data_IF_386469389432
#
_entry.id   IF_386469389432
#
_cell.length_a   1.000
_cell.length_b   1.000
_cell.length_c   1.000
_cell.angle_alpha   90.00
_cell.angle_beta   90.00
_cell.angle_gamma   90.00
#
_symmetry.space_group_name_H-M   'P 1'
#
loop_
_entity.id
_entity.type
_entity.pdbx_description
1 polymer ?
#
# COMPACT_ATOMS: atom_id res chain seq x y z
N UNK A 1 8.70 23.05 -15.57
CA UNK A 1 8.59 23.09 -14.93
C UNK A 1 8.62 21.83 -14.49
N UNK A 2 8.39 21.57 -14.79
CA UNK A 2 8.07 21.06 -14.66
C UNK A 2 7.73 19.96 -14.61
N UNK A 3 7.86 19.56 -14.97
CA UNK A 3 7.78 19.20 -14.47
C UNK A 3 7.06 18.41 -13.96
N UNK A 4 7.55 18.52 -13.17
CA UNK A 4 6.88 18.15 -12.49
C UNK A 4 5.10 17.48 -12.65
N UNK A 5 5.79 17.76 -12.87
CA UNK A 5 3.96 17.54 -13.10
C UNK A 5 3.78 16.17 -12.78
N UNK A 6 4.79 15.68 -13.59
CA UNK A 6 4.83 14.52 -13.83
C UNK A 6 4.57 13.78 -12.44
N UNK A 7 5.02 14.34 -11.39
CA UNK A 7 5.31 13.51 -10.28
C UNK A 7 3.71 13.67 -9.80
N UNK A 8 3.39 14.62 -10.16
CA UNK A 8 1.81 14.50 -9.73
C UNK A 8 1.04 13.66 -9.83
N UNK A 9 1.13 12.52 -10.63
CA UNK A 9 0.61 12.29 -10.76
C UNK A 9 0.71 10.89 -9.64
N UNK A 10 1.68 10.56 -9.33
CA UNK A 10 2.14 10.30 -8.25
C UNK A 10 1.48 10.09 -7.61
N UNK A 11 0.64 11.85 -7.19
CA UNK A 11 0.35 11.62 -5.77
C UNK A 11 -1.11 10.72 -5.57
N UNK A 12 -1.18 10.37 -6.62
CA UNK A 12 -1.96 9.04 -6.69
C UNK A 12 -1.93 7.56 -6.01
N UNK A 13 -0.99 7.72 -5.37
CA UNK A 13 -0.67 6.43 -4.99
C UNK A 13 -1.47 5.93 -3.65
N UNK A 14 -1.58 4.54 -3.97
CA UNK A 14 -2.40 4.07 -2.89
C UNK A 14 -1.56 3.63 -1.78
N UNK A 15 -2.07 3.40 -0.45
CA UNK A 15 -1.81 2.25 0.71
C UNK A 15 -2.67 2.64 1.81
N UNK A 16 -2.66 1.29 2.31
CA UNK A 16 -2.50 0.50 3.00
C UNK A 16 -2.48 0.51 4.67
N UNK A 17 -3.26 1.00 5.21
CA UNK A 17 -2.99 0.51 7.23
C UNK A 17 -2.86 -1.13 7.88
N UNK A 18 -2.01 -1.58 8.48
CA UNK A 18 -2.13 -2.93 8.79
C UNK A 18 -2.47 -3.18 9.58
N UNK A 19 -3.80 -3.69 9.95
CA UNK A 19 -4.44 -4.43 11.26
C UNK A 19 -4.07 -5.28 11.56
N UNK A 20 -3.99 -5.34 12.40
CA UNK A 20 -3.78 -7.09 13.49
C UNK A 20 -4.23 -8.28 13.01
N UNK A 21 -3.56 -9.02 13.07
CA UNK A 21 -4.38 -10.32 11.98
C UNK A 21 -3.54 -10.20 10.27
N UNK A 22 -3.56 -9.16 9.96
CA UNK A 22 -2.93 -8.68 8.38
C UNK A 22 -2.04 -9.67 7.82
N UNK A 23 -1.82 -10.11 6.80
CA UNK A 23 -0.56 -10.33 5.75
C UNK A 23 -0.34 -10.00 4.77
N UNK A 24 0.46 -9.94 4.63
CA UNK A 24 0.97 -9.21 3.24
C UNK A 24 0.20 -10.30 1.97
N UNK A 25 -0.18 -11.74 2.10
CA UNK A 25 -0.71 -12.73 1.00
C UNK A 25 -2.11 -12.06 0.90
N UNK A 26 -2.39 -11.89 2.56
CA UNK A 26 -4.07 -11.73 2.49
C UNK A 26 -4.02 -10.02 1.81
N UNK A 27 -3.70 -9.54 1.87
CA UNK A 27 -3.58 -7.65 1.39
C UNK A 27 -3.63 -7.77 -0.08
N UNK A 28 -2.69 -8.87 -0.30
CA UNK A 28 -2.55 -9.24 -1.87
C UNK A 28 -3.71 -10.03 -2.44
N UNK A 29 -4.36 -10.55 -1.38
CA UNK A 29 -5.11 -11.44 -2.73
C UNK A 29 -6.13 -10.39 -2.55
N UNK A 30 -6.74 -9.55 -1.93
CA UNK A 30 -7.85 -8.71 -1.70
C UNK A 30 -7.46 -8.02 -3.02
N UNK A 31 -6.15 -6.55 -3.01
CA UNK A 31 -6.42 -5.81 -3.76
C UNK A 31 -6.05 -6.42 -5.36
N UNK A 32 -4.95 -7.21 -5.26
CA UNK A 32 -4.46 -8.12 -6.64
C UNK A 32 -5.22 -8.79 -7.06
N UNK A 33 -6.10 -9.52 -6.34
CA UNK A 33 -7.28 -10.85 -6.35
C UNK A 33 -6.28 -12.31 -6.15
N UNK A 34 -5.05 -12.01 -6.07
CA UNK A 34 -3.96 -13.07 -6.12
C UNK A 34 -2.92 -13.19 -4.61
N UNK A 35 -2.80 -13.73 -3.65
CA UNK A 35 -1.97 -13.70 -2.33
C UNK A 35 -0.34 -13.53 -3.01
N UNK A 36 -0.21 -14.19 -3.91
CA UNK A 36 1.27 -14.67 -4.12
C UNK A 36 1.66 -13.19 -5.22
N UNK A 37 1.03 -12.30 -4.86
CA UNK A 37 1.73 -10.72 -5.44
C UNK A 37 2.31 -10.15 -4.29
N UNK A 38 2.06 -10.64 -3.20
CA UNK A 38 2.45 -10.09 -1.78
C UNK A 38 3.82 -9.26 -2.35
N UNK A 39 4.70 -9.91 -2.76
CA UNK A 39 5.84 -9.38 -3.64
C UNK A 39 6.29 -8.25 -4.41
N UNK A 40 4.66 -7.55 -4.59
CA UNK A 40 4.66 -6.33 -4.59
C UNK A 40 4.94 -5.35 -4.36
N UNK A 41 4.06 -5.90 -2.99
CA UNK A 41 3.94 -5.00 -1.92
C UNK A 41 5.09 -4.74 -0.91
N UNK A 42 5.50 -6.00 -1.21
CA UNK A 42 6.92 -6.39 -0.05
C UNK A 42 7.76 -5.37 -1.24
N UNK A 43 8.32 -5.19 -2.00
CA UNK A 43 9.29 -4.69 -2.94
C UNK A 43 9.07 -3.17 -2.58
N UNK A 44 7.92 -2.94 -2.34
CA UNK A 44 7.60 -1.20 -2.32
C UNK A 44 7.84 -1.17 -1.26
N UNK A 45 8.41 -1.62 -0.09
CA UNK A 45 8.29 -1.09 1.10
C UNK A 45 9.51 -2.01 2.01
N UNK A 46 10.60 -1.93 1.19
CA UNK A 46 11.68 -2.37 1.66
C UNK A 46 12.25 -1.57 2.58
N UNK A 47 12.01 -0.16 2.72
CA UNK A 47 12.22 -0.03 4.12
C UNK A 47 11.56 -0.13 5.08
N UNK A 48 10.54 -0.55 5.30
CA UNK A 48 9.64 -1.02 6.17
C UNK A 48 10.02 -2.64 6.52
N UNK A 49 9.76 -2.84 5.71
CA UNK A 49 9.59 -4.52 5.73
C UNK A 49 10.99 -5.37 5.74
N UNK A 50 11.55 -6.03 6.76
CA UNK A 50 13.00 -6.59 6.61
C UNK A 50 12.24 -8.75 5.84
N UNK A 51 11.42 -8.64 6.66
CA UNK A 51 10.75 -9.79 6.94
C UNK A 51 9.21 -9.68 6.25
N UNK A 52 8.55 -10.42 4.89
CA UNK A 52 7.38 -10.24 4.61
C UNK A 52 6.44 -10.57 5.61
N UNK A 53 7.06 -11.54 6.54
CA UNK A 53 6.25 -12.45 8.06
C UNK A 53 5.93 -11.17 8.86
N UNK A 54 6.76 -10.31 9.04
CA UNK A 54 7.03 -9.80 10.32
C UNK A 54 6.59 -8.18 9.99
N UNK A 55 5.34 -7.93 9.85
CA UNK A 55 4.69 -7.17 9.94
C UNK A 55 3.86 -6.47 11.16
N UNK A 56 3.66 -5.12 11.40
CA UNK A 56 2.96 -4.42 12.92
C UNK A 56 1.38 -3.61 12.36
N UNK A 57 0.35 -3.97 13.39
CA UNK A 57 -0.50 -3.10 13.12
C UNK A 57 -0.08 -1.76 13.28
N UNK A 58 -0.94 -1.31 12.42
CA UNK A 58 -0.65 0.57 11.75
C UNK A 58 0.59 0.83 11.39
N UNK A 59 1.58 0.00 10.89
CA UNK A 59 2.06 0.38 9.51
C UNK A 59 1.62 0.83 8.52
N UNK A 60 2.46 1.65 7.39
CA UNK A 60 1.25 2.19 6.18
C UNK A 60 2.39 1.61 5.35
N UNK A 61 1.92 0.92 3.74
CA UNK A 61 2.43 0.53 3.11
C UNK A 61 2.04 0.77 2.33
N UNK A 62 2.71 1.12 0.74
CA UNK A 62 2.61 1.61 -0.55
C UNK A 62 2.27 0.12 -0.84
N UNK A 63 0.97 0.71 -2.20
CA UNK A 63 0.97 -0.49 -2.62
C UNK A 63 0.61 0.14 -4.07
N UNK A 64 1.31 -0.70 -5.06
CA UNK A 64 1.68 -0.35 -6.40
C UNK A 64 0.29 -0.52 -7.01
N UNK A 65 -0.38 0.51 -8.18
CA UNK A 65 -1.34 0.11 -9.12
C UNK A 65 -1.50 -0.56 -9.35
N UNK A 66 -0.34 -1.27 -10.00
CA UNK A 66 -0.33 -2.34 -10.76
C UNK A 66 0.73 -2.97 -10.59
N UNK A 67 0.32 -4.81 -10.48
CA UNK A 67 2.49 -5.55 -10.33
C UNK A 67 2.50 -5.67 -11.74
N UNK A 68 4.06 -6.26 -11.80
CA UNK A 68 4.61 -6.57 -13.07
C UNK A 68 3.97 -7.58 -14.09
N UNK A 69 2.91 -8.52 -13.17
CA UNK A 69 2.37 -9.46 -13.87
C UNK A 69 1.06 -8.65 -14.51
N UNK A 70 0.41 -7.34 -14.65
CA UNK A 70 -0.56 -6.64 -14.85
C UNK A 70 -1.70 -6.67 -14.01
N UNK A 71 -1.68 -7.40 -12.81
CA UNK A 71 -2.17 -7.25 -11.89
C UNK A 71 -2.83 -6.03 -11.26
N UNK A 72 -4.10 -5.22 -11.79
CA UNK A 72 -4.50 -3.83 -11.40
C UNK A 72 -4.70 -3.56 -9.66
N UNK A 73 -4.36 -3.06 -8.90
CA UNK A 73 -5.12 -3.14 -7.51
C UNK A 73 -6.03 -2.72 -7.22
N UNK A 74 -7.06 -3.07 -6.50
CA UNK A 74 -8.29 -2.91 -6.55
C UNK A 74 -8.48 -2.36 -5.08
N UNK A 75 -8.27 -0.86 -4.40
CA UNK A 75 -8.30 -0.63 -3.43
C UNK A 75 -9.46 -0.57 -2.55
N UNK A 76 -10.58 -0.56 -3.70
CA UNK A 76 -12.00 -0.71 -2.71
C UNK A 76 -12.36 -2.12 -2.21
N UNK A 77 -11.18 -3.36 -2.19
CA UNK A 77 -11.34 -4.42 -1.80
C UNK A 77 -10.86 -4.16 -0.26
N UNK A 78 -10.12 -3.58 0.05
CA UNK A 78 -9.71 -3.13 1.39
C UNK A 78 -10.44 -2.26 2.17
N UNK A 79 -11.47 -1.75 1.62
CA UNK A 79 -11.93 -0.43 2.73
C UNK A 79 -11.03 0.08 3.50
N UNK A 80 -11.61 0.44 4.24
CA UNK A 80 -11.23 0.90 5.54
C UNK A 80 -9.96 1.22 5.61
N UNK A 81 -9.15 0.20 5.47
CA UNK A 81 -7.77 0.30 5.17
C UNK A 81 -7.14 1.01 4.21
N UNK A 82 -7.83 1.45 3.30
CA UNK A 82 -6.90 1.80 2.36
C UNK A 82 -7.45 3.46 2.56
N UNK A 83 -5.54 3.68 2.26
CA UNK A 83 -5.23 5.27 2.96
C UNK A 83 -4.96 5.90 1.52
N UNK A 84 -4.82 7.44 1.65
CA UNK A 84 -3.76 7.93 0.42
C UNK A 84 -2.65 8.52 1.69
N UNK A 85 -1.38 8.63 1.15
CA UNK A 85 -0.58 9.42 2.05
C UNK A 85 -0.99 10.38 2.43
N UNK A 86 -1.40 11.45 1.70
CA UNK A 86 -1.39 12.44 2.19
C UNK A 86 -2.87 12.90 3.11
N UNK A 87 -3.17 11.74 3.07
CA UNK A 87 -4.45 12.15 4.18
C UNK A 87 -3.86 10.69 5.83
N UNK A 88 -2.88 10.39 5.46
CA UNK A 88 -2.34 9.52 6.31
C UNK A 88 -2.57 10.09 7.57
N UNK A 89 -1.65 9.22 8.41
CA UNK A 89 -2.11 9.43 10.01
C UNK A 89 -1.62 10.74 10.50
N UNK A 90 -1.48 11.20 9.82
CA UNK A 90 -0.98 12.27 9.91
C UNK A 90 -1.58 13.20 10.94
N UNK A 91 -2.07 13.16 10.44
CA UNK A 91 -2.96 14.01 11.00
C UNK A 91 -3.31 14.31 12.53
N UNK A 92 -2.82 14.12 12.47
CA UNK A 92 -2.49 13.87 13.48
C UNK A 92 -2.34 15.07 13.91
N UNK A 93 -2.36 15.82 14.02
CA UNK A 93 -2.39 15.95 14.74
C UNK A 93 -2.70 16.91 14.90
N UNK A 94 -2.64 16.57 15.19
CA UNK A 94 -3.27 17.24 15.75
C UNK A 94 -3.91 17.42 16.47
N UNK A 95 -3.54 18.00 16.35
CA UNK A 95 -3.30 17.80 17.16
C UNK A 95 -3.44 18.54 17.61
#
# INVERSE_FOLDING_TARGET
MPTITAPKLQSVKSAVIIRRGDTLWRISRRVYGRGVRYSTIYLANTDQIENPHWIWPGQVFDVPRETPQGDEADMSAIGEQAVTPEQGPVPVARD
#
